data_IF_063615347787
#
_entry.id   IF_063615347787
#
_cell.length_a   1.000
_cell.length_b   1.000
_cell.length_c   1.000
_cell.angle_alpha   90.00
_cell.angle_beta   90.00
_cell.angle_gamma   90.00
#
_symmetry.space_group_name_H-M   'P 1'
#
loop_
_entity.id
_entity.type
_entity.pdbx_description
1 polymer ?
#
# COMPACT_ATOMS: atom_id res chain seq x y z
N UNK A 1 -21.55 -19.29 -7.60
CA UNK A 1 -20.96 -18.43 -8.21
C UNK A 1 -19.71 -18.06 -8.16
N UNK A 2 -18.49 -18.70 -8.16
CA UNK A 2 -17.20 -17.04 -8.26
C UNK A 2 -17.12 -16.51 -9.43
N UNK A 3 -17.16 -15.23 -8.70
CA UNK A 3 -16.82 -14.19 -9.59
C UNK A 3 -15.36 -14.37 -9.63
N UNK A 4 -14.68 -14.47 -10.57
CA UNK A 4 -13.38 -14.51 -10.94
C UNK A 4 -13.26 -12.57 -11.31
N UNK A 5 -13.06 -11.73 -10.44
CA UNK A 5 -12.69 -10.81 -10.63
C UNK A 5 -11.30 -10.95 -11.43
N UNK A 6 -11.81 -10.64 -12.81
CA UNK A 6 -10.21 -10.02 -13.39
C UNK A 6 -9.40 -9.25 -12.87
N UNK A 7 -8.44 -9.65 -11.53
CA UNK A 7 -7.84 -9.02 -10.76
C UNK A 7 -6.75 -8.48 -11.76
N UNK A 8 -6.34 -7.04 -12.23
CA UNK A 8 -5.27 -6.96 -13.04
C UNK A 8 -4.38 -7.44 -12.23
N UNK A 9 -3.16 -7.45 -12.82
CA UNK A 9 -2.12 -8.39 -12.46
C UNK A 9 -1.34 -7.06 -11.65
N UNK A 10 -1.03 -6.03 -12.00
CA UNK A 10 -0.57 -4.98 -11.26
C UNK A 10 -1.23 -3.68 -11.72
N UNK A 11 -2.54 -3.41 -10.91
CA UNK A 11 -2.68 -2.11 -10.60
C UNK A 11 -2.06 -0.52 -10.72
N UNK A 12 -1.11 -0.93 -9.90
CA UNK A 12 -0.21 0.29 -9.49
C UNK A 12 0.53 0.72 -11.33
N UNK A 13 0.97 -0.08 -12.34
CA UNK A 13 1.28 0.23 -13.09
C UNK A 13 0.34 1.41 -14.04
N UNK A 14 -0.51 1.28 -14.03
CA UNK A 14 -2.15 2.40 -14.86
C UNK A 14 -2.17 3.52 -13.68
N UNK A 15 -1.59 3.77 -12.87
CA UNK A 15 -2.28 4.69 -11.74
C UNK A 15 -1.37 6.01 -12.69
N UNK A 16 -0.83 6.58 -13.32
CA UNK A 16 -0.42 7.37 -13.56
C UNK A 16 -1.37 7.55 -14.62
N UNK A 17 -1.98 7.09 -15.83
CA UNK A 17 -2.66 6.97 -16.82
C UNK A 17 -3.82 7.60 -16.40
N UNK A 18 -4.44 6.64 -15.19
CA UNK A 18 -5.83 6.75 -15.00
C UNK A 18 -6.15 8.21 -14.35
N UNK A 19 -4.35 9.00 -13.68
CA UNK A 19 -4.84 10.25 -13.26
C UNK A 19 -4.70 11.19 -14.68
N UNK A 20 -3.69 11.37 -15.23
CA UNK A 20 -4.04 11.79 -16.42
C UNK A 20 -4.70 11.77 -17.38
N UNK A 21 -5.73 10.88 -17.28
CA UNK A 21 -6.86 10.66 -18.07
C UNK A 21 -8.16 11.19 -17.45
N UNK A 22 -7.89 11.92 -16.55
CA UNK A 22 -9.07 12.39 -15.42
C UNK A 22 -9.14 13.98 -15.32
N UNK A 23 -10.09 14.28 -16.16
CA UNK A 23 -10.17 15.66 -16.65
C UNK A 23 -10.78 16.39 -15.32
N UNK A 24 -11.01 16.08 -14.04
CA UNK A 24 -10.29 16.96 -12.85
C UNK A 24 -9.81 16.75 -12.41
N UNK A 25 -8.41 16.34 -12.74
CA UNK A 25 -6.82 16.67 -12.02
C UNK A 25 -6.15 17.49 -13.39
N UNK A 26 -5.32 18.14 -12.56
CA UNK A 26 -4.26 18.78 -12.81
C UNK A 26 -3.07 18.77 -12.22
N UNK A 27 -1.74 19.09 -12.90
CA UNK A 27 -0.70 19.24 -11.88
C UNK A 27 -0.02 17.88 -11.45
N UNK A 28 -0.11 16.49 -11.97
CA UNK A 28 -0.19 15.08 -12.25
C UNK A 28 1.52 14.63 -11.82
N UNK A 29 1.98 14.36 -10.98
CA UNK A 29 3.11 13.79 -10.65
C UNK A 29 3.17 12.44 -10.00
N UNK A 30 4.08 11.90 -11.17
CA UNK A 30 4.47 10.13 -10.25
C UNK A 30 5.87 10.53 -9.34
N UNK A 31 6.34 9.33 -8.10
CA UNK A 31 6.76 9.08 -7.55
C UNK A 31 7.13 8.10 -7.31
N UNK A 32 8.53 7.00 -7.38
CA UNK A 32 9.11 5.68 -7.29
C UNK A 32 9.71 5.59 -6.41
N UNK A 33 9.70 4.81 -5.31
CA UNK A 33 10.29 4.69 -4.46
C UNK A 33 10.59 3.03 -4.24
N UNK A 34 11.60 2.86 -3.92
CA UNK A 34 11.88 1.32 -3.10
C UNK A 34 12.28 1.82 -2.08
N UNK A 35 11.57 0.55 -0.83
CA UNK A 35 12.11 0.84 0.29
C UNK A 35 12.47 -1.02 1.13
N UNK A 36 13.86 -1.01 1.24
CA UNK A 36 14.57 -2.12 1.56
C UNK A 36 14.12 -2.92 2.99
N UNK A 37 13.52 -3.89 3.69
CA UNK A 37 13.54 -4.32 4.68
C UNK A 37 14.82 -4.76 5.15
N UNK A 38 15.26 -3.82 5.09
CA UNK A 38 17.07 -4.14 5.98
C UNK A 38 17.39 -3.75 7.31
N UNK A 39 17.06 -4.31 8.40
CA UNK A 39 17.12 -3.62 10.09
C UNK A 39 18.72 -2.49 9.91
N UNK A 40 19.35 -3.09 9.71
CA UNK A 40 20.86 -2.63 8.78
C UNK A 40 20.87 -1.46 8.26
N UNK A 41 20.17 -1.42 7.64
CA UNK A 41 19.80 0.15 6.68
C UNK A 41 19.22 1.75 7.97
N UNK A 42 18.89 0.78 9.22
CA UNK A 42 18.41 1.88 9.67
C UNK A 42 16.99 2.13 10.40
N UNK A 43 16.55 2.69 10.99
CA UNK A 43 15.28 2.78 11.59
C UNK A 43 13.65 2.41 10.83
N UNK A 44 14.28 3.14 9.07
CA UNK A 44 13.23 2.58 8.10
C UNK A 44 12.83 1.65 7.64
N UNK A 45 13.85 0.66 7.80
CA UNK A 45 13.34 -0.76 7.47
C UNK A 45 12.49 -1.51 8.40
N UNK A 46 13.31 -1.51 9.77
CA UNK A 46 12.85 -1.96 10.99
C UNK A 46 11.58 -1.64 11.05
N UNK A 47 11.00 0.05 10.88
CA UNK A 47 9.27 0.34 10.93
C UNK A 47 8.53 -0.34 10.27
N UNK A 48 8.89 -0.77 9.06
CA UNK A 48 8.24 -0.87 7.65
C UNK A 48 8.23 -2.56 7.99
N UNK A 49 9.34 -3.51 8.44
CA UNK A 49 8.82 -4.80 9.29
C UNK A 49 7.55 -5.51 10.78
N UNK A 50 7.76 -3.91 11.06
CA UNK A 50 6.95 -3.74 12.16
C UNK A 50 5.20 -3.19 11.93
N UNK A 51 5.52 -2.41 10.87
CA UNK A 51 4.20 -2.04 10.36
C UNK A 51 3.29 -3.67 9.29
N UNK A 52 3.98 -3.97 8.86
CA UNK A 52 3.62 -5.18 8.04
C UNK A 52 3.10 -6.48 9.39
N UNK A 53 4.18 -6.34 10.39
CA UNK A 53 3.31 -7.69 11.46
C UNK A 53 2.40 -6.90 12.25
N UNK A 54 2.17 -5.58 12.31
CA UNK A 54 1.35 -5.01 12.78
C UNK A 54 0.05 -5.08 12.30
N UNK A 55 -0.06 -5.14 10.43
CA UNK A 55 -1.18 -5.53 9.68
C UNK A 55 -1.61 -6.85 10.02
N UNK A 56 -0.71 -7.66 9.64
CA UNK A 56 -1.57 -8.92 9.87
C UNK A 56 -1.51 -9.77 11.16
N UNK A 57 -1.22 -9.07 12.62
CA UNK A 57 -1.81 -9.23 13.91
C UNK A 57 -2.93 -8.93 14.04
N UNK A 58 -3.59 -7.75 13.12
CA UNK A 58 -5.11 -6.88 13.49
C UNK A 58 -6.08 -8.01 12.60
N UNK A 59 -5.39 -8.41 11.27
CA UNK A 59 -6.26 -9.71 10.71
C UNK A 59 -6.25 -11.09 11.41
N UNK A 60 -5.64 -11.16 12.63
CA UNK A 60 -5.49 -12.84 13.38
C UNK A 60 -6.77 -13.29 13.64
N UNK A 61 -7.79 -12.88 13.91
CA UNK A 61 -9.15 -13.29 14.39
C UNK A 61 -9.79 -14.01 13.10
N UNK A 62 -9.20 -13.04 12.54
CA UNK A 62 -10.19 -13.32 10.78
C UNK A 62 -9.23 -14.84 9.83
N UNK A 63 -7.88 -14.40 10.13
CA UNK A 63 -6.71 -15.77 9.47
C UNK A 63 -6.82 -16.83 9.84
N UNK A 64 -6.17 -16.77 11.59
CA UNK A 64 -6.53 -18.03 12.95
C UNK A 64 -7.67 -18.97 12.03
N UNK A 65 -8.70 -18.57 11.83
CA UNK A 65 -9.91 -19.53 11.34
C UNK A 65 -9.75 -19.93 10.34
N UNK A 66 -9.52 -19.49 9.14
CA UNK A 66 -9.22 -19.78 7.92
C UNK A 66 -8.39 -20.73 7.45
N UNK A 67 -6.88 -19.91 8.00
CA UNK A 67 -5.48 -21.13 7.90
C UNK A 67 -5.71 -22.41 8.85
N UNK A 68 -7.00 -22.88 9.90
CA UNK A 68 -7.01 -23.75 10.57
C UNK A 68 -5.50 -23.90 11.38
N UNK A 69 -4.93 -22.81 12.12
CA UNK A 69 -4.00 -23.13 13.02
C UNK A 69 -4.68 -22.40 14.38
N UNK A 70 -3.75 -22.46 15.37
CA UNK A 70 -3.22 -22.18 16.17
C UNK A 70 -3.28 -20.21 16.50
N UNK A 71 -3.36 -19.69 17.91
CA UNK A 71 -3.02 -18.21 17.97
C UNK A 71 -1.32 -18.43 17.99
N UNK A 72 -0.38 -19.57 18.91
CA UNK A 72 0.15 -19.59 18.54
C UNK A 72 1.28 -19.61 17.57
N UNK A 73 0.88 -20.89 17.00
CA UNK A 73 1.60 -20.82 15.17
C UNK A 73 1.64 -19.96 14.11
N UNK A 74 0.33 -19.39 14.56
CA UNK A 74 0.14 -17.92 13.69
C UNK A 74 0.96 -16.91 14.19
N UNK A 75 1.46 -16.70 15.62
CA UNK A 75 2.62 -15.12 15.96
C UNK A 75 3.52 -15.93 15.62
N UNK A 76 4.04 -17.48 15.82
CA UNK A 76 5.09 -17.79 15.28
C UNK A 76 5.85 -17.49 13.68
N UNK A 77 4.30 -17.90 12.71
CA UNK A 77 3.91 -17.46 11.10
C UNK A 77 4.53 -15.78 10.74
N UNK A 78 4.13 -15.44 11.40
CA UNK A 78 3.82 -13.76 11.45
C UNK A 78 5.76 -13.12 11.56
N UNK A 79 5.95 -13.57 12.38
CA UNK A 79 7.73 -13.50 13.09
C UNK A 79 8.66 -14.11 12.42
N UNK A 80 8.35 -15.23 11.60
CA UNK A 80 9.07 -15.89 10.56
C UNK A 80 9.30 -15.05 9.15
N UNK A 81 8.00 -14.68 8.80
CA UNK A 81 7.79 -14.12 7.85
C UNK A 81 8.75 -12.57 7.88
N UNK A 82 8.48 -11.93 9.03
CA UNK A 82 8.84 -10.83 9.00
C UNK A 82 10.85 -10.82 8.99
N UNK A 83 10.95 -11.93 9.50
CA UNK A 83 12.67 -12.24 9.18
C UNK A 83 12.53 -12.62 7.23
N UNK A 84 11.63 -13.21 7.15
CA UNK A 84 12.46 -13.69 5.50
C UNK A 84 12.14 -12.87 4.76
N UNK A 85 11.79 -11.49 4.83
CA UNK A 85 11.47 -10.28 4.73
C UNK A 85 12.89 -9.57 4.75
N UNK A 86 13.48 -9.61 5.55
CA UNK A 86 14.68 -9.32 5.81
C UNK A 86 16.05 -9.97 5.18
N UNK A 87 15.72 -11.30 5.37
CA UNK A 87 17.13 -12.24 5.40
C UNK A 87 16.94 -12.65 3.55
N UNK A 88 15.78 -12.18 2.79
CA UNK A 88 15.59 -12.45 1.27
C UNK A 88 16.33 -10.90 0.63
N UNK A 89 16.46 -10.14 1.30
CA UNK A 89 16.60 -8.83 0.71
C UNK A 89 15.31 -8.28 0.12
N UNK A 90 13.87 -8.57 0.83
CA UNK A 90 12.67 -8.18 0.03
C UNK A 90 12.63 -6.30 -0.10
N UNK A 91 11.53 -6.17 -0.91
CA UNK A 91 11.25 -4.54 -0.78
C UNK A 91 10.34 -4.14 -1.16
N UNK A 92 9.43 -3.02 -0.58
CA UNK A 92 8.28 -2.60 -1.17
C UNK A 92 8.62 -1.73 -2.17
N UNK A 93 8.28 -1.86 -3.89
CA UNK A 93 8.27 -1.20 -4.73
C UNK A 93 7.06 -0.07 -4.30
N UNK A 94 7.05 1.31 -3.72
CA UNK A 94 5.96 2.08 -3.69
C UNK A 94 5.98 3.44 -5.00
N UNK A 95 4.81 3.45 -5.65
CA UNK A 95 4.42 3.81 -6.17
C UNK A 95 3.25 4.75 -5.77
N UNK A 96 3.88 6.02 -5.79
CA UNK A 96 3.12 7.58 -5.36
C UNK A 96 2.10 8.22 -6.47
N UNK A 97 1.13 8.13 -7.02
CA UNK A 97 0.75 9.43 -8.00
C UNK A 97 -0.35 9.94 -7.50
N UNK A 98 0.35 11.99 -7.32
CA UNK A 98 -0.90 12.63 -6.93
C UNK A 98 -1.01 13.44 -8.14
N UNK A 99 -1.93 14.83 -7.95
CA UNK A 99 -2.53 15.85 -8.34
C UNK A 99 -3.45 16.66 -7.81
N UNK A 100 -2.83 17.63 -8.19
CA UNK A 100 -4.00 18.55 -7.75
C UNK A 100 -5.48 19.07 -8.34
N UNK A 101 -6.44 19.26 -7.93
CA UNK A 101 -7.91 19.21 -8.13
C UNK A 101 -8.20 20.77 -9.03
N UNK A 102 -8.62 20.46 -10.07
CA UNK A 102 -8.95 21.38 -10.86
C UNK A 102 -9.86 22.30 -10.34
N UNK A 103 -9.91 23.82 -10.17
CA UNK A 103 -10.41 24.71 -9.20
C UNK A 103 -12.32 24.62 -9.23
N UNK A 104 -12.90 24.88 -8.30
CA UNK A 104 -13.65 25.77 -8.50
C UNK A 104 -14.12 27.10 -7.38
N UNK A 105 -12.79 27.43 -7.51
CA UNK A 105 -12.16 28.79 -7.11
C UNK A 105 -12.81 29.70 -7.57
N UNK A 106 -13.43 30.22 -8.83
CA UNK A 106 -14.30 30.99 -9.51
C UNK A 106 -15.59 31.40 -9.24
N UNK A 107 -15.86 30.43 -8.64
CA UNK A 107 -17.83 30.27 -8.23
C UNK A 107 -18.03 30.79 -7.25
N UNK A 108 -17.22 31.06 -6.32
CA UNK A 108 -17.28 31.58 -4.70
C UNK A 108 -17.27 33.10 -4.29
N UNK A 109 -16.95 33.68 -5.69
CA UNK A 109 -16.73 35.17 -5.36
C UNK A 109 -17.61 36.36 -5.99
N UNK A 110 -18.61 35.35 -6.86
CA UNK A 110 -19.45 36.20 -8.04
C UNK A 110 -20.76 35.60 -7.12
N UNK A 111 -21.05 34.97 -5.93
CA UNK A 111 -22.11 35.22 -5.55
C UNK A 111 -22.57 35.82 -4.47
N UNK A 112 -21.57 37.04 -4.03
CA UNK A 112 -21.36 37.79 -3.39
C UNK A 112 -21.35 39.64 -4.03
N UNK A 113 -21.80 39.20 -5.04
CA UNK A 113 -22.00 40.81 -5.75
C UNK A 113 -23.53 40.94 -5.74
#
# INVERSE_FOLDING_TARGET
MQATRNLEINPSDKLLSRFEQNDRLEDIHEEKNMMLFKTEDGNLGKAAIDNIKYGFNNMKIVLVPILGVTSEEYDEMVNVFGKELEDNESYLDVRRVYGRKKGNYLTRINSLN
#
